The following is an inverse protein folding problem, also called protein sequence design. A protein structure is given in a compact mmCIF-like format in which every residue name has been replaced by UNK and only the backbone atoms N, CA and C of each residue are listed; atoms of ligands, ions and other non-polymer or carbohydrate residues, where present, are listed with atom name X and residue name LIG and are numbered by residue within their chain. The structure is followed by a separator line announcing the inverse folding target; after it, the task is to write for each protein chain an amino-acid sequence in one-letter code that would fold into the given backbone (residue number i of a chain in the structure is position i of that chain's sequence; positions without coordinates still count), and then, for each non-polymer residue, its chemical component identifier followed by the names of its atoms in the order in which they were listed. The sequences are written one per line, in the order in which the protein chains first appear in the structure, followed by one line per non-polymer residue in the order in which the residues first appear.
data_IF_820804260383
#
_entry.id   IF_820804260383
#
_cell.length_a   1.000
_cell.length_b   1.000
_cell.length_c   1.000
_cell.angle_alpha   90.00
_cell.angle_beta   90.00
_cell.angle_gamma   90.00
#
_symmetry.space_group_name_H-M   'P 1'
#
loop_
_entity.id
_entity.type
_entity.pdbx_description
1 polymer ?
#
# COMPACT_ATOMS: atom_id res chain seq x y z
N UNK A 1 15.47 6.97 2.05
CA UNK A 1 14.42 6.19 2.69
C UNK A 1 14.28 6.19 3.55
N UNK A 2 13.11 6.91 4.26
CA UNK A 2 12.68 6.79 5.60
C UNK A 2 12.80 5.37 5.98
N UNK A 3 12.79 5.50 8.00
CA UNK A 3 12.43 3.56 8.33
C UNK A 3 11.25 3.85 8.33
N UNK A 4 10.27 4.82 8.57
CA UNK A 4 8.47 4.53 8.61
C UNK A 4 8.02 3.47 7.22
N UNK A 5 8.91 3.91 6.52
CA UNK A 5 8.52 3.50 4.92
C UNK A 5 8.42 1.94 5.09
N UNK A 6 9.97 1.54 5.75
CA UNK A 6 10.53 0.51 5.57
C UNK A 6 9.51 -0.62 6.85
N UNK A 7 9.52 0.23 7.96
CA UNK A 7 8.65 -0.68 8.65
C UNK A 7 7.47 -1.07 8.79
N UNK A 8 6.52 0.07 7.41
CA UNK A 8 5.35 -0.54 7.73
C UNK A 8 5.64 -1.60 6.40
N UNK A 9 6.21 -1.87 5.56
CA UNK A 9 6.58 -2.56 4.37
C UNK A 9 6.72 -3.46 4.90
N UNK A 10 7.46 -4.11 6.17
CA UNK A 10 7.62 -5.15 6.60
C UNK A 10 6.38 -5.52 7.77
N UNK A 11 5.73 -4.77 8.37
CA UNK A 11 4.70 -4.81 8.97
C UNK A 11 3.54 -5.27 8.00
N UNK A 12 2.76 -5.00 6.78
CA UNK A 12 2.49 -6.06 5.71
C UNK A 12 2.53 -6.50 5.68
N UNK A 13 4.01 -7.46 5.33
CA UNK A 13 4.20 -8.42 4.85
C UNK A 13 4.13 -9.74 6.15
N UNK A 14 4.37 -9.19 7.14
CA UNK A 14 4.34 -10.00 7.97
C UNK A 14 2.64 -10.37 8.52
N UNK A 15 2.03 -9.66 8.29
CA UNK A 15 0.74 -9.74 8.38
C UNK A 15 -0.36 -10.33 7.81
N UNK A 16 0.71 -10.43 6.41
CA UNK A 16 -0.38 -11.01 5.25
C UNK A 16 -0.94 -10.60 4.45
N UNK A 17 -0.70 -9.54 4.61
CA UNK A 17 -1.48 -8.29 3.72
C UNK A 17 -1.91 -8.28 1.94
N UNK A 18 -2.51 -8.26 1.44
CA UNK A 18 -3.31 -8.42 0.00
C UNK A 18 -1.87 -7.76 -0.72
N UNK A 19 -1.03 -8.30 -1.55
CA UNK A 19 0.08 -7.89 -1.93
C UNK A 19 -0.08 -6.67 -2.78
N UNK A 20 -1.32 -6.90 -3.73
CA UNK A 20 -2.15 -5.20 -4.30
C UNK A 20 -1.65 -4.08 -3.70
N UNK A 21 -2.48 -4.74 -2.46
CA UNK A 21 -2.54 -3.59 -1.31
C UNK A 21 -1.34 -2.51 -1.17
N UNK A 22 -0.03 -3.52 -0.69
CA UNK A 22 0.83 -3.66 -0.52
C UNK A 22 1.71 -2.56 -1.52
N UNK A 23 1.67 -3.08 -2.74
CA UNK A 23 1.84 -2.27 -4.23
C UNK A 23 1.10 -0.85 -4.96
N UNK A 24 0.01 -0.26 -4.22
CA UNK A 24 -0.99 0.87 -4.26
C UNK A 24 -0.42 1.49 -3.12
N UNK A 25 -0.02 0.91 -2.33
CA UNK A 25 0.66 1.53 -1.21
C UNK A 25 2.08 2.42 -1.31
N UNK A 26 2.84 1.77 -1.90
CA UNK A 26 4.36 1.77 -2.02
C UNK A 26 4.20 2.71 -3.19
N UNK A 27 3.91 2.52 -4.43
CA UNK A 27 3.47 3.60 -5.25
C UNK A 27 2.50 5.31 -4.59
N UNK A 28 1.73 5.24 -4.31
CA UNK A 28 1.24 5.73 -3.35
C UNK A 28 2.21 6.96 -2.30
N UNK A 29 3.35 6.02 -1.37
CA UNK A 29 4.20 6.67 -0.56
C UNK A 29 4.94 7.26 -1.14
N UNK A 30 5.22 7.18 -2.75
CA UNK A 30 6.66 7.48 -2.89
C UNK A 30 6.67 8.41 -4.27
N UNK A 31 5.15 8.54 -4.59
CA UNK A 31 4.45 9.88 -5.09
C UNK A 31 4.14 9.34 -6.93
N UNK A 32 4.35 7.79 -6.91
CA UNK A 32 4.67 7.26 -8.26
C UNK A 32 3.16 7.52 -9.09
N UNK A 33 2.98 7.49 -10.53
CA UNK A 33 1.68 7.78 -10.82
C UNK A 33 1.21 6.52 -10.74
N UNK A 34 -0.44 6.80 -10.52
CA UNK A 34 -1.01 5.43 -10.24
C UNK A 34 -0.64 4.47 -12.24
N UNK A 35 -1.37 3.66 -11.76
CA UNK A 35 -1.39 2.56 -13.18
C UNK A 35 -2.96 3.10 -13.54
N UNK A 36 -2.68 3.07 -15.24
CA UNK A 36 -3.70 3.37 -16.13
C UNK A 36 -4.30 1.45 -16.68
N UNK A 37 -4.00 0.89 -15.88
CA UNK A 37 -4.95 -0.41 -15.90
C UNK A 37 -6.28 -0.68 -15.75
N UNK A 38 -6.68 -1.80 -16.72
CA UNK A 38 -8.27 -1.82 -16.91
C UNK A 38 -8.64 -2.35 -15.51
N UNK A 39 -7.56 -3.06 -15.04
CA UNK A 39 -7.79 -4.24 -14.04
C UNK A 39 -7.09 -3.83 -12.46
N UNK A 40 -7.31 -2.25 -12.51
CA UNK A 40 -7.18 -1.95 -10.47
C UNK A 40 -7.75 -2.92 -9.93
N UNK A 41 -7.65 -3.52 -8.66
CA UNK A 41 -8.07 -4.00 -7.88
C UNK A 41 -8.35 -2.50 -6.49
N UNK A 42 -9.36 -3.54 -5.80
CA UNK A 42 -10.21 -2.20 -5.13
C UNK A 42 -8.64 -2.44 -4.29
N UNK A 43 -7.90 -3.43 -3.31
CA UNK A 43 -6.71 -3.24 -2.48
C UNK A 43 -5.54 -2.27 -3.04
N UNK A 44 -5.24 -2.64 -4.57
CA UNK A 44 -4.43 -1.54 -5.37
C UNK A 44 -4.84 0.02 -4.71
N UNK A 45 -6.18 0.06 -5.43
CA UNK A 45 -6.47 1.51 -5.22
C UNK A 45 -6.64 2.20 -3.82
N UNK A 46 -7.14 1.11 -2.65
CA UNK A 46 -6.98 1.69 -1.68
C UNK A 46 -5.07 1.69 -1.06
N UNK A 47 -4.49 0.82 -1.62
CA UNK A 47 -3.29 0.97 -0.68
C UNK A 47 -2.68 2.15 -0.86
N UNK A 48 -2.95 2.47 -2.74
CA UNK A 48 -2.32 4.02 -3.46
C UNK A 48 -2.81 5.05 -2.46
N UNK A 49 -3.78 5.28 -2.18
CA UNK A 49 -4.78 6.55 -1.55
C UNK A 49 -3.98 6.36 0.05
N UNK A 50 -3.73 5.05 0.81
CA UNK A 50 -3.30 5.34 1.86
C UNK A 50 -1.75 5.91 1.82
N UNK A 51 -1.22 4.75 0.84
CA UNK A 51 -0.04 5.64 0.95
C UNK A 51 0.31 6.76 0.55
N UNK A 52 -0.52 7.55 -0.50
CA UNK A 52 -0.29 8.59 -0.54
C UNK A 52 -0.43 9.81 0.73
N UNK A 53 -1.25 8.90 1.91
CA UNK A 53 -1.63 10.10 2.97
C UNK A 53 -0.58 9.66 3.54
N UNK A 54 0.30 8.64 3.05
CA UNK A 54 1.10 8.22 3.85
C UNK A 54 0.79 7.72 5.66
N UNK A 55 -0.59 7.05 5.59
CA UNK A 55 -1.08 6.18 6.92
C UNK A 55 -0.89 4.89 6.74
N UNK A 56 -0.75 4.38 8.01
CA UNK A 56 -0.62 3.00 8.35
C UNK A 56 -1.92 2.00 8.81
N UNK A 57 -2.48 2.89 9.13
CA UNK A 57 -3.45 2.71 9.88
C UNK A 57 -4.59 1.81 9.18
N UNK A 58 -4.76 1.14 7.99
CA UNK A 58 -6.30 0.88 7.42
C UNK A 58 -5.83 -0.58 6.84
N UNK A 59 -4.16 -0.39 6.77
CA UNK A 59 -3.89 -2.27 6.06
C UNK A 59 -4.10 -3.22 6.44
N UNK A 60 -4.32 -2.82 7.88
CA UNK A 60 -4.58 -4.35 8.51
C UNK A 60 -6.08 -4.81 8.38
N UNK A 61 -7.03 -4.00 7.50
CA UNK A 61 -8.40 -4.17 7.14
C UNK A 61 -8.09 -5.18 5.61
N UNK A 62 -6.66 -5.42 4.93
CA UNK A 62 -6.27 -6.04 3.94
C UNK A 62 -5.71 -7.53 4.21
N UNK A 63 -5.58 -7.41 5.45
CA UNK A 63 -4.83 -8.70 5.60
C UNK A 63 -6.01 -9.84 6.05
N UNK A 64 -4.89 -10.92 5.59
CA UNK A 64 -5.54 -12.02 5.08
C UNK A 64 -5.41 -13.12 6.24
#
# INVERSE_FOLDING_TARGET
MDQTYRDTITSMESQGVDPEYVLGWQGGYLGHPEREEQRLSEAYSAGFRDGQEKTADNFSSWAK
#
